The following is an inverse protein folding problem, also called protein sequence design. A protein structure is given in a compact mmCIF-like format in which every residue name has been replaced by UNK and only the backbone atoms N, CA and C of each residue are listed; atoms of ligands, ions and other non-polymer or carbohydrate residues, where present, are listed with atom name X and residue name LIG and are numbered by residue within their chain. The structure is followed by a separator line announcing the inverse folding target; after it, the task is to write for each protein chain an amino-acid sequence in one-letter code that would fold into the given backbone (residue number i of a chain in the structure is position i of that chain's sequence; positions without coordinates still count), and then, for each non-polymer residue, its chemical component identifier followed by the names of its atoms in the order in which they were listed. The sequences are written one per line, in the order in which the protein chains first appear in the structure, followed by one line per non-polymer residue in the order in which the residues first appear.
data_IF_395485939054
#
_entry.id   IF_395485939054
#
_cell.length_a   1.000
_cell.length_b   1.000
_cell.length_c   1.000
_cell.angle_alpha   90.00
_cell.angle_beta   90.00
_cell.angle_gamma   90.00
#
_symmetry.space_group_name_H-M   'P 1'
#
loop_
_entity.id
_entity.type
_entity.pdbx_description
1 polymer ?
#
# COMPACT_ATOMS: atom_id res chain seq x y z
N UNK A 1 -2.07 -6.22 -13.96
CA UNK A 1 -1.12 -6.81 -13.37
C UNK A 1 -0.19 -6.61 -13.28
N UNK A 2 0.62 -5.50 -12.27
CA UNK A 2 2.45 -5.42 -12.48
C UNK A 2 3.09 -7.02 -12.26
N UNK A 3 3.56 -6.62 -12.28
CA UNK A 3 4.21 -8.34 -13.16
C UNK A 3 6.10 -7.94 -12.34
N UNK A 4 6.80 -6.26 -12.46
CA UNK A 4 7.81 -6.53 -12.24
C UNK A 4 8.46 -5.11 -11.89
N UNK A 5 9.32 -4.27 -11.00
CA UNK A 5 10.11 -3.27 -10.93
C UNK A 5 11.73 -3.18 -10.97
N UNK A 6 12.16 -2.77 -11.62
CA UNK A 6 13.34 -2.16 -11.52
C UNK A 6 13.80 -1.08 -11.51
N UNK A 7 14.47 -0.50 -10.41
CA UNK A 7 15.52 1.15 -9.50
C UNK A 7 16.68 1.05 -9.78
N UNK A 8 17.34 2.04 -9.97
CA UNK A 8 18.82 2.42 -9.93
C UNK A 8 18.66 3.89 -9.05
N UNK A 9 19.61 3.68 -8.25
CA UNK A 9 19.63 5.23 -7.19
C UNK A 9 18.72 5.76 -6.72
N UNK A 10 17.62 5.32 -6.48
CA UNK A 10 16.11 5.76 -5.86
C UNK A 10 16.22 6.04 -4.61
N UNK A 11 16.55 7.43 -4.31
CA UNK A 11 16.32 7.36 -2.80
C UNK A 11 17.63 6.53 -2.01
N UNK A 12 16.64 5.83 -0.61
CA UNK A 12 17.70 5.00 0.23
C UNK A 12 18.23 3.57 -0.87
N UNK A 13 17.71 3.50 -2.15
CA UNK A 13 17.61 2.60 -2.90
C UNK A 13 18.70 2.50 -4.38
N UNK A 14 19.41 1.93 -3.88
CA UNK A 14 21.12 2.23 -5.11
C UNK A 14 20.08 1.36 -6.55
N UNK A 15 20.16 -0.22 -5.83
CA UNK A 15 19.61 -0.96 -6.88
C UNK A 15 18.52 -2.22 -6.35
N UNK A 16 17.61 -1.75 -7.42
CA UNK A 16 16.49 -3.37 -6.70
C UNK A 16 16.39 -3.93 -8.60
N UNK A 17 16.22 -5.04 -8.37
CA UNK A 17 15.56 -5.51 -9.12
C UNK A 17 14.13 -6.90 -8.93
N UNK A 18 13.31 -6.81 -9.01
CA UNK A 18 11.79 -7.88 -8.41
C UNK A 18 11.03 -7.83 -9.45
N UNK A 19 11.06 -9.05 -10.28
CA UNK A 19 10.14 -9.77 -10.89
C UNK A 19 9.02 -11.03 -10.43
N UNK A 20 8.42 -10.95 -11.28
CA UNK A 20 7.50 -12.31 -10.71
C UNK A 20 6.53 -12.08 -9.73
N UNK A 21 5.75 -10.84 -9.67
CA UNK A 21 4.98 -10.26 -8.86
C UNK A 21 4.00 -11.47 -8.79
N UNK A 22 3.11 -11.48 -7.68
CA UNK A 22 2.28 -12.13 -7.69
C UNK A 22 0.87 -11.54 -6.89
N UNK A 23 -0.24 -11.56 -7.19
CA UNK A 23 -1.76 -11.07 -6.24
C UNK A 23 -1.73 -9.92 -4.72
N UNK A 24 -0.44 -10.74 -4.17
CA UNK A 24 -0.07 -10.82 -3.29
C UNK A 24 1.23 -10.54 -3.10
N UNK A 25 2.25 -9.41 -2.78
CA UNK A 25 3.41 -9.24 -2.79
C UNK A 25 3.91 -8.43 -0.94
N UNK A 26 5.09 -9.10 -0.77
CA UNK A 26 5.43 -8.93 0.71
C UNK A 26 6.85 -8.31 0.92
N UNK A 27 6.83 -7.07 1.46
CA UNK A 27 8.16 -6.60 1.87
C UNK A 27 8.35 -6.67 3.34
N UNK A 28 9.60 -7.15 3.61
CA UNK A 28 10.02 -7.08 4.92
C UNK A 28 10.57 -6.55 5.25
N UNK A 29 11.19 -6.53 6.29
CA UNK A 29 12.54 -5.87 6.93
C UNK A 29 12.55 -5.32 8.31
N UNK A 30 13.26 -4.60 8.70
CA UNK A 30 13.56 -3.54 10.16
C UNK A 30 13.28 -1.87 9.56
N UNK A 31 12.74 -1.02 10.68
CA UNK A 31 12.44 -0.06 10.80
C UNK A 31 13.22 0.66 9.84
N UNK A 32 13.08 1.42 9.11
CA UNK A 32 14.63 2.62 8.21
C UNK A 32 14.95 1.85 7.16
N UNK A 33 14.18 0.65 6.77
CA UNK A 33 14.92 -0.05 5.33
C UNK A 33 14.29 0.11 4.00
N UNK A 34 13.68 1.10 4.06
CA UNK A 34 12.77 1.70 2.84
C UNK A 34 11.90 1.24 1.83
N UNK A 35 11.48 0.16 3.26
CA UNK A 35 9.92 -0.54 2.46
C UNK A 35 8.33 0.25 1.92
N UNK A 36 8.38 1.39 2.55
CA UNK A 36 7.30 2.28 2.97
C UNK A 36 7.77 3.17 1.39
N UNK A 37 9.11 3.74 1.21
CA UNK A 37 9.76 4.01 0.38
C UNK A 37 9.41 3.63 -1.31
N UNK A 38 9.55 2.27 -1.48
CA UNK A 38 9.25 0.75 -2.46
C UNK A 38 8.24 1.37 -2.27
N UNK A 39 7.32 1.26 -1.76
CA UNK A 39 5.91 1.07 -1.65
C UNK A 39 4.92 2.28 -2.89
N UNK A 40 5.80 3.92 -2.18
CA UNK A 40 5.39 5.12 -2.64
C UNK A 40 6.16 5.02 -4.11
N UNK A 41 7.14 4.46 -4.10
CA UNK A 41 7.53 4.47 -5.41
C UNK A 41 6.75 3.81 -6.89
N UNK A 42 6.44 2.79 -6.01
CA UNK A 42 5.23 2.01 -7.01
C UNK A 42 3.73 2.55 -6.91
N UNK A 43 3.67 2.86 -6.31
CA UNK A 43 2.27 3.89 -6.20
C UNK A 43 2.38 5.26 -7.18
N UNK A 44 3.17 6.21 -6.97
CA UNK A 44 3.51 6.97 -7.67
C UNK A 44 3.34 6.93 -9.64
N UNK A 45 4.13 5.84 -9.39
CA UNK A 45 3.84 5.19 -11.00
C UNK A 45 2.75 5.08 -11.76
N UNK A 46 2.04 3.87 -10.70
CA UNK A 46 0.99 3.96 -10.92
C UNK A 46 -0.17 4.46 -11.05
N UNK A 47 -0.17 5.97 -10.03
CA UNK A 47 -1.03 6.78 -10.14
C UNK A 47 -0.90 7.54 -11.40
N UNK A 48 0.35 7.86 -12.04
CA UNK A 48 0.31 8.65 -13.15
C UNK A 48 -0.10 8.01 -13.87
N UNK A 49 0.32 6.22 -14.41
CA UNK A 49 -0.45 5.94 -15.47
C UNK A 49 -1.56 5.81 -15.65
N UNK A 50 -2.60 5.71 -14.03
CA UNK A 50 -4.19 5.88 -13.95
C UNK A 50 -4.74 7.09 -14.45
N UNK A 51 -3.93 8.05 -13.81
CA UNK A 51 -4.42 10.36 -13.96
C UNK A 51 -4.19 10.27 -15.57
N UNK A 52 -3.14 9.39 -16.29
CA UNK A 52 -3.02 10.03 -17.79
C UNK A 52 -4.09 9.80 -18.92
N UNK A 53 -4.14 10.75 -19.18
CA UNK A 53 -5.70 10.79 -20.18
C UNK A 53 -6.86 10.39 -19.47
N UNK A 54 -6.80 10.65 -17.73
CA UNK A 54 -8.23 10.94 -17.19
C UNK A 54 -8.85 11.75 -17.15
N UNK A 55 -10.47 11.68 -17.84
CA UNK A 55 -11.65 12.72 -18.12
C UNK A 55 -10.69 13.81 -18.66
N UNK A 56 -11.08 14.96 -18.06
CA UNK A 56 -10.50 16.23 -19.25
C UNK A 56 -8.87 16.86 -18.60
N UNK A 57 -8.66 15.80 -17.64
CA UNK A 57 -6.69 16.19 -17.55
C UNK A 57 -5.85 16.27 -19.01
N UNK A 58 -5.36 17.52 -19.04
CA UNK A 58 -4.33 17.62 -19.91
C UNK A 58 -3.02 17.62 -19.88
N UNK A 59 -2.88 17.56 -18.83
CA UNK A 59 -1.34 16.86 -18.18
C UNK A 59 -0.51 15.81 -19.09
N UNK A 60 0.78 16.09 -19.56
CA UNK A 60 1.66 15.25 -19.89
C UNK A 60 1.99 14.35 -19.09
N UNK A 61 2.08 12.80 -19.25
CA UNK A 61 2.47 11.79 -18.29
C UNK A 61 3.70 12.60 -16.76
N UNK A 62 4.79 12.94 -17.87
CA UNK A 62 5.70 13.46 -17.09
C UNK A 62 5.46 14.66 -15.79
N UNK A 63 4.76 15.21 -16.57
CA UNK A 63 4.26 16.60 -15.52
C UNK A 63 3.38 15.85 -14.52
N UNK A 64 2.23 14.69 -14.82
CA UNK A 64 1.60 14.33 -13.28
C UNK A 64 3.00 13.16 -12.81
N UNK A 65 3.49 12.55 -13.28
CA UNK A 65 4.88 11.87 -12.35
C UNK A 65 5.13 13.05 -11.71
N UNK A 66 6.29 13.81 -11.96
CA UNK A 66 6.45 15.10 -11.18
C UNK A 66 5.94 15.42 -10.53
N UNK A 67 5.11 15.86 -10.75
CA UNK A 67 3.95 16.35 -9.49
C UNK A 67 3.47 15.37 -8.35
N UNK A 68 3.59 13.99 -8.84
CA UNK A 68 3.10 12.82 -8.12
C UNK A 68 4.71 12.57 -6.98
N UNK A 69 5.97 12.43 -7.53
CA UNK A 69 6.87 12.55 -7.03
C UNK A 69 7.17 13.77 -5.75
N UNK A 70 6.48 14.58 -6.25
CA UNK A 70 7.28 16.01 -5.47
C UNK A 70 6.21 15.95 -4.34
N UNK A 71 4.97 15.42 -4.28
CA UNK A 71 3.85 15.54 -3.31
C UNK A 71 3.84 13.97 -2.10
N UNK A 72 4.50 13.22 -2.95
CA UNK A 72 4.51 11.97 -2.18
C UNK A 72 5.49 12.07 -1.75
N UNK A 73 6.75 12.87 -1.60
CA UNK A 73 7.91 12.57 -0.87
C UNK A 73 8.32 13.47 -0.53
N UNK A 74 7.63 14.96 -0.73
CA UNK A 74 7.68 16.21 -0.51
C UNK A 74 9.31 16.66 -0.07
N UNK A 75 10.13 16.67 -1.41
CA UNK A 75 11.13 17.09 -1.07
C UNK A 75 11.76 18.26 -1.75
N UNK A 76 12.56 19.01 -1.63
CA UNK A 76 12.80 20.44 -1.98
C UNK A 76 12.91 20.59 -3.33
N UNK A 77 13.05 20.07 -4.69
CA UNK A 77 13.06 19.74 -5.84
C UNK A 77 13.00 18.15 -5.68
N UNK A 78 12.60 17.38 -6.82
CA UNK A 78 12.46 15.93 -7.25
C UNK A 78 14.20 15.36 -7.70
N UNK A 79 15.11 16.04 -7.94
CA UNK A 79 16.15 15.47 -8.35
C UNK A 79 16.59 14.94 -6.38
N UNK A 80 16.44 15.37 -5.66
CA UNK A 80 17.09 14.87 -4.12
C UNK A 80 16.28 13.57 -3.75
N UNK A 81 15.50 13.08 -4.93
CA UNK A 81 15.15 11.66 -4.88
C UNK A 81 16.27 10.49 -5.64
N UNK A 82 17.01 11.51 -6.05
CA UNK A 82 18.40 10.63 -6.66
C UNK A 82 19.37 10.45 -5.21
N UNK A 83 19.74 9.10 -5.07
CA UNK A 83 20.37 8.28 -4.10
C UNK A 83 22.10 9.55 -4.24
N UNK A 84 22.24 9.20 -2.72
CA UNK A 84 23.17 10.70 -2.49
C UNK A 84 24.92 9.89 -2.89
N UNK A 85 24.77 10.74 -3.74
CA UNK A 85 26.36 10.31 -4.58
C UNK A 85 26.80 10.21 -6.12
N UNK A 86 25.14 9.32 -6.28
CA UNK A 86 25.00 9.16 -8.11
C UNK A 86 24.57 10.70 -8.76
N UNK A 87 24.48 10.45 -10.00
CA UNK A 87 24.36 11.28 -10.96
C UNK A 87 22.39 11.56 -11.29
N UNK A 88 21.92 10.19 -11.70
CA UNK A 88 20.77 10.39 -12.03
C UNK A 88 19.88 9.06 -11.07
N UNK A 89 19.11 8.59 -11.31
CA UNK A 89 17.90 7.55 -11.03
C UNK A 89 17.31 7.34 -11.91
N UNK A 90 16.71 6.27 -12.04
CA UNK A 90 15.79 5.47 -13.32
C UNK A 90 14.95 4.12 -12.33
N UNK A 91 13.80 4.80 -12.78
CA UNK A 91 12.43 3.46 -12.71
C UNK A 91 12.05 2.59 -13.84
N UNK A 92 11.90 1.28 -13.71
CA UNK A 92 11.37 0.96 -14.30
C UNK A 92 9.94 -0.24 -13.92
N UNK A 93 9.01 -0.19 -14.54
CA UNK A 93 7.97 -0.88 -13.59
C UNK A 93 7.14 -1.93 -14.66
N UNK A 94 6.96 -3.01 -14.82
CA UNK A 94 6.50 -4.34 -16.30
C UNK A 94 4.90 -4.15 -15.62
N UNK A 95 4.35 -4.48 -16.82
CA UNK A 95 3.20 -4.62 -16.78
C UNK A 95 3.16 -5.91 -17.97
N UNK A 96 1.82 -7.00 -17.79
CA UNK A 96 1.88 -7.51 -18.51
C UNK A 96 1.32 -7.36 -20.34
N UNK A 97 1.31 -5.86 -20.18
CA UNK A 97 0.89 -5.36 -21.56
C UNK A 97 1.92 -4.11 -22.04
N UNK A 98 2.60 -4.20 -21.14
CA UNK A 98 3.83 -3.14 -21.68
C UNK A 98 4.62 -2.67 -20.31
N UNK A 99 5.15 -1.86 -20.35
CA UNK A 99 6.66 -1.47 -19.49
C UNK A 99 6.30 0.63 -19.68
N UNK A 100 6.56 0.91 -18.24
CA UNK A 100 6.49 2.10 -18.05
C UNK A 100 7.74 2.68 -17.77
N UNK A 101 8.82 3.07 -17.84
CA UNK A 101 9.72 3.68 -17.43
C UNK A 101 10.23 5.58 -17.17
N UNK A 102 10.69 5.78 -16.28
CA UNK A 102 11.54 7.13 -16.41
C UNK A 102 12.91 6.81 -15.75
N UNK A 103 13.71 8.53 -16.02
CA UNK A 103 15.07 8.66 -15.42
C UNK A 103 15.08 10.04 -15.26
N UNK A 104 15.83 10.82 -14.30
CA UNK A 104 15.66 12.34 -14.09
C UNK A 104 17.03 12.53 -13.04
N UNK A 105 18.06 13.74 -13.73
CA UNK A 105 19.26 13.76 -12.85
C UNK A 105 18.90 14.46 -11.71
N UNK A 106 20.17 14.50 -10.44
CA UNK A 106 19.83 15.29 -9.00
C UNK A 106 19.62 16.32 -9.51
N UNK A 107 20.06 17.00 -10.36
CA UNK A 107 19.80 18.82 -10.73
C UNK A 107 18.29 18.93 -11.39
N UNK A 108 17.50 17.96 -11.21
CA UNK A 108 16.08 17.84 -11.73
C UNK A 108 15.43 18.95 -11.10
N UNK A 109 14.84 19.95 -10.98
CA UNK A 109 13.67 20.75 -10.48
C UNK A 109 12.31 19.99 -10.32
N UNK A 110 11.51 20.53 -11.48
CA UNK A 110 9.85 20.16 -11.74
C UNK A 110 10.28 19.30 -12.80
N UNK A 111 10.91 18.94 -13.36
CA UNK A 111 10.99 18.28 -15.45
C UNK A 111 11.28 17.26 -15.46
N UNK A 112 10.84 16.38 -15.24
CA UNK A 112 10.69 15.13 -16.21
C UNK A 112 11.17 14.51 -17.77
N UNK A 113 11.93 14.49 -18.36
CA UNK A 113 12.53 14.61 -19.80
C UNK A 113 12.54 13.27 -20.30
N UNK A 114 12.82 12.31 -19.54
CA UNK A 114 12.88 10.97 -20.30
C UNK A 114 11.71 10.04 -19.28
N UNK A 115 10.61 9.55 -19.83
CA UNK A 115 9.60 9.00 -19.98
C UNK A 115 8.90 8.20 -21.28
N UNK A 116 8.73 6.61 -20.65
CA UNK A 116 8.23 6.27 -21.86
C UNK A 116 7.08 5.42 -21.48
N UNK A 117 6.17 5.20 -21.78
CA UNK A 117 5.02 4.42 -21.55
C UNK A 117 4.38 3.90 -22.89
N UNK A 118 4.58 2.49 -22.42
CA UNK A 118 3.98 1.46 -23.47
C UNK A 118 2.64 0.83 -22.47
N UNK A 119 2.15 1.31 -21.74
CA UNK A 119 0.75 0.51 -21.06
C UNK A 119 0.03 1.34 -21.68
N UNK A 120 -1.35 0.87 -21.94
CA UNK A 120 -2.71 1.25 -22.93
C UNK A 120 -3.20 2.06 -20.86
N UNK A 121 -4.29 3.09 -20.88
CA UNK A 121 -5.08 4.00 -20.13
C UNK A 121 -5.66 2.77 -19.61
N UNK A 122 -5.38 2.70 -17.57
CA UNK A 122 -6.08 1.89 -16.64
C UNK A 122 -7.43 3.15 -16.40
N UNK A 123 -8.86 2.32 -16.40
CA UNK A 123 -9.51 2.99 -15.69
C UNK A 123 -9.87 2.78 -14.39
N UNK A 124 -9.21 1.30 -13.92
CA UNK A 124 -8.95 0.88 -12.11
C UNK A 124 -8.50 1.99 -11.51
N UNK A 125 -7.84 1.83 -10.18
CA UNK A 125 -7.19 2.65 -9.18
C UNK A 125 -6.46 1.99 -8.92
N UNK A 126 -5.26 2.24 -8.10
CA UNK A 126 -5.02 1.95 -7.41
C UNK A 126 -4.86 3.14 -5.80
N UNK A 127 -4.49 2.22 -4.58
CA UNK A 127 -4.77 3.21 -3.44
C UNK A 127 -3.26 2.87 -2.16
N UNK A 128 -3.19 3.39 -1.86
CA UNK A 128 -2.13 3.33 -0.42
C UNK A 128 -2.97 3.70 0.46
N UNK A 129 -2.80 2.44 1.46
CA UNK A 129 -3.17 2.21 3.32
C UNK A 129 -2.23 3.02 3.67
N UNK A 130 -2.07 3.83 4.64
CA UNK A 130 -0.79 4.26 5.27
C UNK A 130 -0.75 3.55 6.56
N UNK A 131 0.45 3.16 7.37
CA UNK A 131 0.46 3.01 8.77
C UNK A 131 -0.81 3.57 9.99
N UNK A 132 -0.97 4.59 9.55
CA UNK A 132 -1.86 5.64 10.50
C UNK A 132 -2.68 5.51 9.90
N UNK A 133 -4.24 5.85 10.55
CA UNK A 133 -5.74 5.94 9.99
C UNK A 133 -5.82 7.44 9.70
N UNK A 134 -6.62 7.45 9.29
CA UNK A 134 -7.19 8.96 8.67
C UNK A 134 -8.46 9.50 8.55
N UNK A 135 -9.32 8.38 9.06
CA UNK A 135 -10.70 8.85 9.40
C UNK A 135 -10.78 9.83 10.14
N UNK A 136 -10.21 10.19 11.27
CA UNK A 136 -10.50 11.25 11.79
C UNK A 136 -9.76 12.37 11.50
N UNK A 137 -9.08 12.43 10.38
CA UNK A 137 -8.19 13.35 10.05
C UNK A 137 -8.41 13.67 8.76
N UNK A 138 -9.21 13.38 8.23
CA UNK A 138 -9.52 13.32 6.54
C UNK A 138 -10.03 15.04 5.95
N UNK A 139 -10.80 16.00 6.61
CA UNK A 139 -11.03 17.14 6.84
C UNK A 139 -9.95 17.38 6.88
N UNK A 140 -9.02 17.53 7.94
CA UNK A 140 -7.72 18.10 8.35
C UNK A 140 -6.77 18.19 6.94
N UNK A 141 -6.80 16.63 6.13
CA UNK A 141 -5.85 16.50 5.65
C UNK A 141 -6.48 17.01 3.90
N UNK A 142 -7.95 17.12 3.47
CA UNK A 142 -8.56 17.43 2.40
C UNK A 142 -8.08 19.26 2.62
N UNK A 143 -8.39 20.20 3.79
CA UNK A 143 -7.58 21.26 3.62
C UNK A 143 -6.79 22.04 3.41
N UNK A 144 -5.46 21.09 4.34
CA UNK A 144 -4.57 21.18 4.23
C UNK A 144 -3.92 21.09 2.53
N UNK A 145 -4.29 20.13 2.07
CA UNK A 145 -3.66 19.90 1.06
C UNK A 145 -4.15 20.71 -0.49
N UNK A 146 -5.59 20.50 -0.03
CA UNK A 146 -6.49 21.35 -1.45
C UNK A 146 -6.59 22.96 -1.19
N UNK A 147 -6.96 23.13 0.15
CA UNK A 147 -6.71 24.73 0.09
C UNK A 147 -5.62 25.28 0.09
N UNK A 148 -4.87 24.66 1.39
CA UNK A 148 -3.63 25.72 2.21
C UNK A 148 -2.48 25.23 1.12
N UNK A 149 -2.07 24.12 0.77
CA UNK A 149 -1.07 23.22 0.07
C UNK A 149 -0.20 23.67 0.04
N UNK A 150 -0.07 23.01 1.55
CA UNK A 150 0.95 22.81 2.56
C UNK A 150 1.36 21.31 2.71
N UNK A 151 2.73 21.34 3.04
CA UNK A 151 3.82 20.16 3.49
C UNK A 151 2.77 19.41 4.37
N UNK A 152 2.79 18.42 5.38
CA UNK A 152 2.36 17.65 6.12
C UNK A 152 1.90 16.11 5.81
N UNK A 153 0.84 16.19 4.88
CA UNK A 153 0.20 15.14 4.57
C UNK A 153 1.08 14.92 2.88
N UNK A 154 0.83 13.78 2.84
CA UNK A 154 1.64 13.38 1.01
C UNK A 154 0.41 13.17 0.52
N UNK A 155 0.42 12.75 -0.54
CA UNK A 155 -0.48 12.25 -2.12
C UNK A 155 -1.25 10.93 -1.28
N UNK A 156 -0.53 9.97 -0.63
CA UNK A 156 -0.82 8.63 -0.35
C UNK A 156 -2.26 8.93 0.36
N UNK A 157 -2.13 10.10 1.51
CA UNK A 157 -3.08 10.53 2.66
C UNK A 157 -4.32 11.41 1.30
N UNK A 158 -3.53 12.09 0.71
CA UNK A 158 -5.17 13.14 0.02
C UNK A 158 -5.49 12.28 -0.78
N UNK A 159 -5.31 11.43 -2.03
CA UNK A 159 -5.75 10.37 -2.56
C UNK A 159 -6.41 9.44 -1.48
N UNK A 160 -6.39 9.01 -0.90
CA UNK A 160 -7.38 8.21 -0.17
C UNK A 160 -8.49 8.94 0.72
N UNK A 161 -7.87 10.05 1.42
CA UNK A 161 -8.92 11.12 1.79
C UNK A 161 -10.03 11.52 0.98
N UNK A 162 -9.68 11.92 -0.74
CA UNK A 162 -10.96 12.14 -1.62
C UNK A 162 -11.62 10.42 -1.95
N UNK A 163 -10.58 9.47 -1.90
CA UNK A 163 -11.20 7.94 -2.39
C UNK A 163 -12.29 7.86 -1.26
N UNK A 164 -12.20 8.29 0.12
CA UNK A 164 -13.29 7.80 1.29
C UNK A 164 -14.73 8.84 0.90
N UNK A 165 -14.56 10.05 0.06
CA UNK A 165 -15.50 10.86 -0.22
C UNK A 165 -16.55 10.37 -0.66
N UNK A 166 -16.17 9.30 -1.93
CA UNK A 166 -16.96 9.21 -3.13
C UNK A 166 -18.13 8.38 -2.05
N UNK A 167 -19.33 8.52 -2.51
CA UNK A 167 -20.72 8.29 -1.99
C UNK A 167 -21.01 6.72 -2.43
N UNK A 168 -21.22 6.16 -0.92
CA UNK A 168 -21.79 4.31 -1.17
C UNK A 168 -22.47 4.72 -2.55
N UNK A 169 -22.51 4.26 -3.48
CA UNK A 169 -23.19 4.37 -4.81
C UNK A 169 -24.55 3.03 -4.65
N UNK A 170 -25.52 3.51 -4.66
CA UNK A 170 -26.84 2.84 -3.78
C UNK A 170 -27.12 1.84 -5.73
N UNK A 171 -26.84 0.67 -5.31
CA UNK A 171 -27.07 -0.23 -6.34
C UNK A 171 -26.17 -1.68 -6.26
N UNK A 172 -25.98 -3.03 -6.76
CA UNK A 172 -25.72 -4.24 -6.44
C UNK A 172 -24.15 -3.86 -6.15
N UNK A 173 -23.42 -4.08 -5.08
CA UNK A 173 -22.08 -4.53 -4.81
C UNK A 173 -21.53 -5.40 -6.06
N UNK A 174 -20.19 -5.27 -5.94
CA UNK A 174 -19.70 -6.38 -7.16
C UNK A 174 -20.15 -7.91 -5.95
N UNK A 175 -20.89 -8.36 -6.90
CA UNK A 175 -21.10 -9.78 -6.37
C UNK A 175 -19.79 -10.51 -5.44
N UNK A 176 -18.65 -10.55 -6.30
CA UNK A 176 -17.47 -11.38 -6.09
C UNK A 176 -17.35 -10.49 -4.44
N UNK A 177 -17.73 -9.05 -4.19
CA UNK A 177 -16.67 -8.42 -2.70
C UNK A 177 -17.57 -8.35 -1.54
N UNK A 178 -19.08 -9.40 -1.55
CA UNK A 178 -20.07 -9.38 -0.70
C UNK A 178 -19.68 -10.60 0.48
N UNK A 179 -18.82 -11.48 0.01
CA UNK A 179 -18.57 -12.10 1.22
C UNK A 179 -17.39 -11.50 1.98
N UNK A 180 -16.42 -10.66 1.25
CA UNK A 180 -15.09 -10.12 1.87
C UNK A 180 -15.60 -9.18 2.15
N UNK A 181 -16.79 -8.18 2.39
CA UNK A 181 -17.27 -6.91 3.31
C UNK A 181 -18.15 -7.32 4.64
N UNK A 182 -18.92 -8.98 4.17
CA UNK A 182 -19.30 -9.21 5.82
C UNK A 182 -18.73 -10.09 6.45
N UNK A 183 -17.66 -10.54 5.78
CA UNK A 183 -16.21 -11.29 7.01
C UNK A 183 -15.46 -9.66 7.32
N UNK A 184 -15.27 -8.47 6.81
CA UNK A 184 -14.78 -7.33 7.50
C UNK A 184 -15.80 -6.81 8.44
N UNK A 185 -17.34 -6.66 8.32
CA UNK A 185 -18.47 -6.23 8.89
C UNK A 185 -18.18 -7.32 10.26
N UNK A 186 -17.79 -8.30 10.15
CA UNK A 186 -17.92 -9.65 11.47
C UNK A 186 -16.72 -8.88 12.28
N UNK A 187 -15.71 -8.66 11.90
CA UNK A 187 -14.23 -8.51 12.35
C UNK A 187 -14.74 -7.14 13.05
N UNK A 188 -15.06 -6.38 12.66
CA UNK A 188 -15.31 -4.78 12.98
C UNK A 188 -16.48 -4.67 14.05
N UNK A 189 -17.07 -5.52 14.02
CA UNK A 189 -18.38 -5.73 15.10
C UNK A 189 -19.27 -4.43 14.38
N UNK A 190 -19.18 -4.20 13.74
CA UNK A 190 -20.52 -2.88 13.02
C UNK A 190 -19.58 -2.87 11.64
N UNK A 191 -20.13 -1.14 11.72
CA UNK A 191 -19.66 -0.48 9.97
C UNK A 191 -19.71 0.69 10.60
N UNK A 192 -18.74 1.44 9.72
CA UNK A 192 -17.88 2.78 9.73
C UNK A 192 -19.13 3.88 8.57
N UNK A 193 -19.96 4.74 8.77
CA UNK A 193 -21.12 5.40 7.94
C UNK A 193 -20.78 7.38 8.01
N UNK A 194 -20.30 7.66 7.07
CA UNK A 194 -20.00 9.11 6.91
C UNK A 194 -21.35 9.54 7.06
N UNK A 195 -21.57 10.58 7.88
CA UNK A 195 -23.10 11.35 8.50
C UNK A 195 -22.35 13.04 7.64
N UNK A 196 -23.61 12.95 6.59
CA UNK A 196 -23.58 14.43 5.24
C UNK A 196 -23.81 15.58 6.55
N UNK A 197 -24.89 15.04 7.48
CA UNK A 197 -25.40 16.18 8.50
C UNK A 197 -24.26 16.87 9.21
N UNK A 198 -23.47 16.18 9.54
CA UNK A 198 -22.17 16.86 10.75
C UNK A 198 -20.92 17.02 9.95
N UNK A 199 -20.72 16.05 9.07
CA UNK A 199 -19.43 16.05 7.95
C UNK A 199 -18.56 15.01 8.78
N UNK A 200 -18.84 13.79 9.44
CA UNK A 200 -18.41 13.30 9.97
C UNK A 200 -18.40 11.95 10.37
N UNK A 201 -17.17 11.44 10.25
CA UNK A 201 -17.28 9.66 10.19
C UNK A 201 -17.87 9.03 11.88
N UNK A 202 -18.88 8.20 11.50
CA UNK A 202 -19.44 8.03 13.24
C UNK A 202 -19.12 5.81 12.77
N UNK A 203 -19.14 5.27 13.40
CA UNK A 203 -18.79 3.92 14.18
C UNK A 203 -20.08 3.56 14.20
N UNK A 204 -20.66 2.98 14.05
CA UNK A 204 -22.27 1.89 14.14
C UNK A 204 -21.85 0.76 14.94
N UNK A 205 -22.64 0.39 16.08
CA UNK A 205 -23.00 -0.64 16.11
C UNK A 205 -24.30 -1.29 16.47
N UNK A 206 -25.32 -2.03 15.76
CA UNK A 206 -26.64 -1.96 16.45
C UNK A 206 -27.45 -1.11 15.91
N UNK A 207 -28.01 -0.49 17.16
CA UNK A 207 -28.48 0.89 17.08
C UNK A 207 -27.47 1.77 17.76
N UNK A 208 -26.49 1.89 18.07
CA UNK A 208 -25.74 2.63 18.51
C UNK A 208 -24.47 3.24 17.68
N UNK A 209 -24.45 4.99 18.04
CA UNK A 209 -23.68 5.69 17.28
C UNK A 209 -22.50 6.35 17.89
N UNK A 210 -21.11 6.22 17.97
CA UNK A 210 -19.99 6.30 18.66
C UNK A 210 -19.17 7.56 17.28
N UNK A 211 -18.66 8.36 17.65
CA UNK A 211 -18.27 9.26 17.10
C UNK A 211 -16.72 8.20 16.75
N UNK A 212 -16.04 8.42 15.35
CA UNK A 212 -15.27 7.96 14.78
C UNK A 212 -13.63 8.34 15.34
N UNK A 213 -13.53 9.54 16.72
CA UNK A 213 -12.45 9.48 16.82
C UNK A 213 -12.18 8.89 18.53
N UNK A 214 -13.43 8.25 18.87
CA UNK A 214 -13.21 7.41 20.11
C UNK A 214 -13.37 5.51 19.51
N UNK A 215 -13.23 5.23 18.40
CA UNK A 215 -13.16 4.24 17.98
C UNK A 215 -11.39 4.01 18.01
N UNK A 216 -11.53 2.45 18.04
CA UNK A 216 -9.78 1.89 18.16
C UNK A 216 -9.77 1.97 16.75
N UNK A 217 -8.02 2.19 16.89
CA UNK A 217 -7.03 2.58 15.74
C UNK A 217 -7.30 1.12 14.48
N UNK A 218 -7.64 0.27 15.01
CA UNK A 218 -7.34 -1.01 14.43
C UNK A 218 -8.61 -1.08 13.40
N UNK A 219 -9.48 -0.82 14.14
CA UNK A 219 -11.41 -0.97 13.65
C UNK A 219 -11.36 0.26 12.06
N UNK A 220 -10.82 1.21 12.65
CA UNK A 220 -10.85 2.25 11.13
C UNK A 220 -9.87 2.14 9.85
N UNK A 221 -9.13 1.21 10.16
CA UNK A 221 -7.86 0.82 9.43
C UNK A 221 -8.99 -0.52 8.86
N UNK A 222 -9.62 -1.48 9.04
CA UNK A 222 -10.52 -2.02 8.60
C UNK A 222 -11.64 -1.39 7.97
N UNK A 223 -11.84 -1.00 8.16
CA UNK A 223 -13.29 -0.18 7.86
C UNK A 223 -13.33 0.84 6.58
N UNK A 224 -11.65 1.32 5.95
CA UNK A 224 -11.59 2.09 5.18
C UNK A 224 -11.32 0.95 4.36
N UNK A 225 -10.77 -0.48 3.92
CA UNK A 225 -11.12 -1.27 3.06
C UNK A 225 -12.41 -1.50 2.58
N UNK A 226 -13.60 -1.79 3.57
CA UNK A 226 -14.72 -2.03 3.00
C UNK A 226 -15.17 -0.83 2.67
N UNK A 227 -15.40 0.37 3.06
CA UNK A 227 -15.75 1.72 2.55
C UNK A 227 -15.25 1.83 1.18
N UNK A 228 -13.88 1.42 0.81
CA UNK A 228 -13.45 1.98 -0.82
C UNK A 228 -14.31 0.06 -1.52
N UNK A 229 -14.37 -0.61 -1.20
CA UNK A 229 -15.05 -1.75 -1.98
C UNK A 229 -16.53 -1.21 -1.76
N UNK A 230 -17.03 -0.66 -0.77
CA UNK A 230 -18.24 -0.52 -0.80
C UNK A 230 -18.36 0.60 -2.04
N UNK A 231 -17.87 1.78 -1.98
CA UNK A 231 -18.08 2.43 -2.87
C UNK A 231 -17.47 1.98 -4.33
N UNK A 232 -17.16 1.25 -4.52
CA UNK A 232 -16.71 1.04 -5.71
C UNK A 232 -15.43 1.58 -6.05
N UNK A 233 -14.65 2.10 -5.04
CA UNK A 233 -13.17 2.72 -5.50
C UNK A 233 -12.64 1.59 -6.27
N UNK A 234 -12.31 0.42 -5.41
CA UNK A 234 -11.39 -0.89 -5.59
C UNK A 234 -12.45 -1.74 -6.67
N UNK A 235 -12.01 -2.52 -7.88
CA UNK A 235 -12.64 -3.51 -8.81
C UNK A 235 -11.95 -4.04 -8.56
N UNK A 236 -12.26 -5.17 -9.46
CA UNK A 236 -10.94 -6.43 -9.55
C UNK A 236 -9.99 -6.26 -10.27
N UNK A 237 -9.32 -5.05 -10.95
CA UNK A 237 -8.14 -4.88 -11.55
C UNK A 237 -7.49 -4.29 -10.35
N UNK A 238 -8.17 -3.44 -9.40
CA UNK A 238 -7.30 -2.47 -8.80
C UNK A 238 -6.06 -2.82 -7.99
N UNK A 239 -5.38 -1.92 -7.77
CA UNK A 239 -4.13 -2.52 -6.86
C UNK A 239 -4.16 -1.80 -5.26
N UNK A 240 -3.59 -2.22 -4.43
CA UNK A 240 -3.59 -1.66 -3.17
C UNK A 240 -2.23 -1.90 -2.19
N UNK A 241 -1.52 -1.10 -1.82
CA UNK A 241 -0.31 -0.70 -0.82
C UNK A 241 -1.02 -0.50 0.22
N UNK A 242 -0.63 -1.37 0.92
CA UNK A 242 -0.59 -1.31 2.60
C UNK A 242 0.53 -1.88 3.23
N UNK A 243 1.07 -0.33 4.37
CA UNK A 243 1.52 -0.19 4.54
C UNK A 243 1.44 -0.53 6.39
N UNK A 244 2.25 -1.52 6.97
CA UNK A 244 1.90 -2.20 8.15
C UNK A 244 0.60 -2.36 8.63
N UNK A 245 0.15 -3.58 7.39
CA UNK A 245 -1.70 -4.10 7.84
C UNK A 245 -1.29 -4.26 9.74
N UNK A 246 -0.42 -4.38 10.21
CA UNK A 246 -0.70 -5.12 11.87
C UNK A 246 -0.84 -4.12 12.80
N UNK A 247 -0.92 -2.61 12.52
CA UNK A 247 -0.42 -1.88 12.64
C UNK A 247 -1.44 -1.16 13.65
N UNK A 248 -1.91 -1.36 15.11
CA UNK A 248 -2.82 -1.12 16.18
C UNK A 248 -4.07 -2.69 15.93
N UNK A 249 -3.72 -3.33 15.59
CA UNK A 249 -4.20 -4.68 15.17
C UNK A 249 -3.77 -5.63 16.24
N UNK A 250 -5.06 -6.31 16.92
CA UNK A 250 -4.87 -7.06 17.63
C UNK A 250 -4.91 -8.70 16.89
N UNK A 251 -4.02 -9.80 17.34
CA UNK A 251 -3.04 -10.80 16.30
C UNK A 251 -4.39 -11.38 15.80
N UNK A 252 -5.41 -11.88 16.22
CA UNK A 252 -6.59 -12.20 15.69
C UNK A 252 -7.36 -11.14 14.22
N UNK A 253 -7.19 -10.14 15.08
CA UNK A 253 -8.06 -9.23 13.53
C UNK A 253 -6.86 -9.24 12.38
N UNK A 254 -5.39 -9.34 12.46
CA UNK A 254 -4.60 -9.25 11.73
C UNK A 254 -4.53 -10.42 10.68
N UNK A 255 -4.65 -11.71 11.80
CA UNK A 255 -5.19 -12.90 10.93
C UNK A 255 -6.39 -13.09 9.89
N UNK A 256 -7.48 -12.34 10.63
CA UNK A 256 -8.68 -12.37 9.92
C UNK A 256 -8.57 -11.92 8.89
N UNK A 257 -8.04 -10.23 8.55
CA UNK A 257 -7.66 -9.63 7.70
C UNK A 257 -6.81 -10.13 6.61
N UNK A 258 -5.69 -11.10 6.84
CA UNK A 258 -5.19 -11.12 5.75
C UNK A 258 -5.60 -12.89 5.03
N UNK A 259 -6.70 -13.12 5.63
CA UNK A 259 -7.38 -14.13 5.12
C UNK A 259 -8.82 -13.53 3.84
N UNK A 260 -9.03 -12.22 4.53
CA UNK A 260 -9.79 -11.19 3.34
C UNK A 260 -8.34 -10.76 1.97
N UNK A 261 -7.46 -10.58 2.77
CA UNK A 261 -6.66 -9.81 1.84
C UNK A 261 -6.47 -11.42 0.38
N UNK A 262 -6.27 -12.34 0.60
CA UNK A 262 -6.12 -13.35 0.17
C UNK A 262 -7.37 -13.85 -1.26
N UNK A 263 -8.62 -13.55 0.08
CA UNK A 263 -9.89 -13.44 -1.09
C UNK A 263 -10.06 -12.72 -1.89
N UNK A 264 -9.79 -11.18 -1.68
CA UNK A 264 -9.73 -10.46 -2.30
C UNK A 264 -8.73 -10.35 -3.54
N UNK A 265 -7.45 -11.01 -3.38
CA UNK A 265 -6.23 -11.39 -4.44
C UNK A 265 -6.80 -12.09 -5.27
N UNK A 266 -7.25 -13.24 -4.97
CA UNK A 266 -7.80 -13.81 -5.58
C UNK A 266 -9.11 -13.84 -6.65
N UNK A 267 -9.60 -12.65 -6.68
CA UNK A 267 -10.69 -12.23 -6.99
C UNK A 267 -9.96 -11.05 -8.04
N UNK A 268 -8.80 -10.75 -8.67
CA UNK A 268 -8.08 -10.17 -9.44
C UNK A 268 -7.24 -8.73 -8.51
N UNK A 269 -7.79 -8.85 -7.14
CA UNK A 269 -6.65 -7.50 -6.65
C UNK A 269 -5.81 -7.83 -6.26
N UNK A 270 -4.62 -6.91 -6.79
CA UNK A 270 -3.48 -6.59 -6.33
C UNK A 270 -2.70 -5.83 -4.96
N UNK A 271 -2.23 -6.94 -4.11
CA UNK A 271 -1.57 -6.86 -2.91
C UNK A 271 -0.42 -6.02 -2.55
N UNK A 272 0.15 -4.80 -2.36
CA UNK A 272 1.65 -4.78 -2.12
C UNK A 272 1.53 -4.46 -0.34
N UNK A 273 2.07 -5.94 0.23
CA UNK A 273 2.40 -4.97 1.48
C UNK A 273 3.43 -4.98 2.57
N UNK A 274 3.80 -3.90 3.18
CA UNK A 274 5.36 -4.04 4.17
C UNK A 274 4.88 -4.19 5.50
N UNK A 275 5.37 -4.88 6.10
CA UNK A 275 5.28 -5.25 7.34
C UNK A 275 6.57 -5.66 7.72
N UNK A 276 6.84 -5.23 9.05
CA UNK A 276 7.69 -5.52 10.10
C UNK A 276 7.59 -7.05 11.29
N UNK A 277 6.22 -7.54 11.34
CA UNK A 277 5.43 -8.52 11.98
C UNK A 277 5.80 -9.57 11.41
N UNK A 278 6.05 -10.52 12.38
CA UNK A 278 6.45 -11.80 12.31
C UNK A 278 5.29 -12.90 12.37
N UNK A 279 3.79 -12.11 12.84
CA UNK A 279 2.81 -12.89 12.58
C UNK A 279 1.65 -12.51 11.41
N UNK A 280 2.20 -11.42 10.52
CA UNK A 280 1.78 -10.70 9.29
C UNK A 280 2.94 -12.01 8.51
N UNK A 281 4.35 -12.67 8.55
CA UNK A 281 4.98 -12.98 7.58
C UNK A 281 4.33 -15.02 7.80
N UNK A 282 4.21 -15.09 9.10
CA UNK A 282 3.86 -16.54 9.54
C UNK A 282 2.49 -16.56 8.91
N UNK A 283 1.49 -15.92 9.17
CA UNK A 283 -0.11 -16.07 8.18
C UNK A 283 -0.10 -16.01 6.90
N UNK A 284 0.80 -15.45 6.54
CA UNK A 284 0.63 -15.35 5.14
C UNK A 284 1.86 -16.71 4.18
N UNK A 285 2.42 -17.22 4.99
CA UNK A 285 3.61 -18.55 4.59
C UNK A 285 2.06 -19.46 4.85
N UNK A 286 1.22 -19.07 6.00
CA UNK A 286 0.06 -20.16 6.16
C UNK A 286 -0.37 -20.37 5.22
N UNK A 287 -1.05 -19.09 4.94
CA UNK A 287 -1.97 -19.09 3.41
C UNK A 287 -1.19 -19.61 1.77
N UNK A 288 -0.16 -19.38 1.75
CA UNK A 288 0.52 -19.66 0.66
C UNK A 288 0.98 -21.00 0.88
N UNK A 289 0.82 -21.81 1.90
CA UNK A 289 0.94 -23.32 1.70
C UNK A 289 -0.42 -23.71 1.95
N UNK A 290 -1.58 -23.47 2.38
CA UNK A 290 -2.56 -23.79 1.91
C UNK A 290 -3.43 -23.95 0.73
N UNK A 291 -2.97 -22.69 0.35
CA UNK A 291 -4.16 -22.29 -0.93
C UNK A 291 -2.69 -22.53 -1.92
N UNK A 292 -1.73 -23.10 -2.06
CA UNK A 292 -0.60 -23.36 -3.05
C UNK A 292 0.15 -22.07 -3.98
N UNK A 293 -0.57 -20.72 -3.15
CA UNK A 293 -0.43 -19.65 -4.01
C UNK A 293 0.85 -18.96 -3.41
N UNK A 294 1.55 -18.25 -4.87
CA UNK A 294 2.61 -17.67 -4.75
C UNK A 294 2.63 -16.58 -4.28
N UNK A 295 3.43 -16.10 -3.19
CA UNK A 295 3.29 -14.74 -2.93
C UNK A 295 4.62 -14.62 -2.49
N UNK A 296 5.21 -13.68 -3.53
CA UNK A 296 6.64 -13.16 -3.47
C UNK A 296 6.85 -11.54 -2.48
N UNK A 297 8.39 -12.52 -1.86
CA UNK A 297 9.20 -11.92 -0.74
C UNK A 297 9.46 -10.95 -0.98
N UNK A 298 10.18 -9.52 -0.54
CA UNK A 298 11.35 -8.69 -1.04
C UNK A 298 11.36 -8.69 0.40
N UNK A 299 12.89 -9.37 0.76
CA UNK A 299 13.65 -9.09 2.45
C UNK A 299 14.74 -8.25 1.92
N UNK A 300 14.90 -6.87 3.05
CA UNK A 300 15.61 -6.02 3.08
C UNK A 300 16.42 -6.35 4.11
N UNK A 301 18.18 -6.59 3.64
CA UNK A 301 19.04 -7.03 4.45
C UNK A 301 19.56 -5.49 5.18
N UNK A 302 20.22 -5.98 6.71
CA UNK A 302 20.49 -5.34 7.89
C UNK A 302 21.31 -4.33 7.47
N UNK A 303 22.70 -4.58 6.65
CA UNK A 303 23.71 -4.14 6.81
C UNK A 303 24.33 -3.39 5.18
N UNK A 304 23.26 -3.52 4.14
CA UNK A 304 24.18 -2.75 3.31
C UNK A 304 23.00 -2.44 2.44
N UNK A 305 21.72 -2.09 2.49
CA UNK A 305 20.55 -1.88 1.90
C UNK A 305 20.48 -2.98 0.81
N UNK A 306 20.95 -4.51 0.70
CA UNK A 306 20.70 -5.23 0.04
C UNK A 306 19.56 -5.84 0.23
N UNK A 307 18.87 -6.16 -1.23
CA UNK A 307 17.14 -6.60 -1.58
C UNK A 307 17.21 -8.60 -1.73
N UNK A 308 16.69 -9.11 -0.93
CA UNK A 308 16.90 -10.39 -1.46
C UNK A 308 15.68 -10.55 -1.75
N UNK A 309 14.96 -11.65 -2.97
CA UNK A 309 13.76 -11.64 -3.40
C UNK A 309 13.49 -13.72 -3.20
N UNK A 310 12.51 -13.57 -2.62
CA UNK A 310 11.96 -15.22 -2.01
C UNK A 310 10.76 -15.09 -2.20
N UNK A 311 10.27 -16.19 -2.16
CA UNK A 311 8.65 -16.83 -1.99
C UNK A 311 8.17 -17.70 -1.16
N UNK A 312 6.96 -17.19 -0.21
CA UNK A 312 6.29 -18.10 0.75
C UNK A 312 6.29 -19.33 0.48
N UNK A 313 5.88 -20.03 -0.87
CA UNK A 313 5.30 -20.99 -1.13
C UNK A 313 6.31 -22.08 -1.44
N UNK A 314 7.58 -21.28 -1.58
CA UNK A 314 8.91 -22.12 -1.02
C UNK A 314 9.15 -22.39 0.38
N UNK A 315 9.17 -21.47 1.67
CA UNK A 315 9.31 -21.40 2.52
C UNK A 315 9.34 -20.39 3.14
N UNK A 316 9.75 -20.58 4.76
CA UNK A 316 10.06 -19.24 5.14
C UNK A 316 11.08 -18.39 4.72
N UNK A 317 11.48 -17.00 4.36
CA UNK A 317 12.06 -16.42 4.27
C UNK A 317 13.48 -16.29 5.06
N UNK A 318 14.96 -16.05 5.08
CA UNK A 318 16.07 -15.97 5.62
C UNK A 318 15.81 -14.41 5.81
N UNK A 319 15.30 -14.18 7.19
CA UNK A 319 15.30 -13.12 7.86
C UNK A 319 15.68 -12.02 8.86
N UNK A 320 16.30 -11.41 9.91
CA UNK A 320 16.22 -10.56 11.13
C UNK A 320 15.11 -11.10 12.07
N UNK A 321 13.56 -10.88 11.42
CA UNK A 321 12.62 -10.79 12.13
C UNK A 321 12.48 -12.35 12.65
N UNK A 322 12.34 -13.21 11.65
CA UNK A 322 12.29 -14.88 11.94
C UNK A 322 13.21 -15.24 13.10
N UNK A 323 14.51 -14.92 13.14
CA UNK A 323 15.57 -15.24 13.30
C UNK A 323 15.39 -14.97 14.92
N UNK A 324 14.82 -13.51 14.84
CA UNK A 324 14.42 -12.95 16.46
C UNK A 324 13.47 -13.91 17.03
N UNK A 325 12.72 -14.22 16.50
CA UNK A 325 11.57 -15.02 16.76
C UNK A 325 11.45 -16.55 17.53
N UNK A 326 12.65 -17.20 16.16
CA UNK A 326 13.63 -18.44 17.03
C UNK A 326 14.11 -18.49 18.00
N UNK A 327 15.13 -17.13 18.46
CA UNK A 327 15.86 -16.96 19.29
C UNK A 327 15.05 -16.77 20.42
N UNK A 328 13.51 -16.31 20.58
CA UNK A 328 13.17 -15.84 21.55
C UNK A 328 12.22 -17.20 22.43
N UNK A 329 12.00 -18.26 20.95
CA UNK A 329 11.06 -19.39 21.78
C UNK A 329 12.43 -20.32 21.53
N UNK A 330 13.53 -20.19 21.68
CA UNK A 330 14.68 -21.22 22.24
C UNK A 330 14.76 -20.49 23.66
N UNK A 331 14.94 -18.85 23.75
CA UNK A 331 14.85 -18.81 25.21
C UNK A 331 13.70 -19.12 26.15
N UNK A 332 12.62 -19.45 25.99
CA UNK A 332 11.60 -19.24 26.80
C UNK A 332 11.75 -21.14 26.81
N UNK A 333 11.76 -21.74 26.22
CA UNK A 333 12.32 -23.80 26.14
C UNK A 333 13.42 -23.46 27.48
N UNK A 334 14.40 -22.67 26.94
CA UNK A 334 15.77 -23.04 28.09
C UNK A 334 15.35 -22.55 29.58
N UNK A 335 14.48 -21.48 29.61
CA UNK A 335 13.80 -21.08 31.16
C UNK A 335 13.03 -21.95 31.60
N UNK A 336 11.75 -22.35 30.99
CA UNK A 336 10.78 -23.52 31.36
C UNK A 336 11.20 -25.17 31.29
N UNK A 337 12.67 -25.10 30.90
CA UNK A 337 12.92 -26.85 31.02
C UNK A 337 13.88 -26.25 32.57
N UNK A 338 14.53 -25.46 32.57
CA UNK A 338 15.35 -25.56 33.70
C UNK A 338 14.58 -25.85 35.20
#
# INVERSE_FOLDING_TARGET
MLDGIRLENFGPIPHLEWMGLGPINLLIGGNGSGKTFLLKILYSAMRTIEEYKRGDDRRTEAEILAEKLYWTFQPDKIGDLVTKGAVSLSCAVRFNDGDFSYSFGRDTTKQITSLENGIPPRSSNSIFLPAKEILSLQQIILKSREQDKVFGFDDTYLDLARALRQSTQRGRNYPEFAASRQNLEHILGGRIEYDEDSGRWQFRKGSQRFPIGVTAEGIKKIAILDTLLGNRYLDLDAIVFFDEPESALHPSAISALLDIVAMLANRGIQFFMASHSYFVIKKLFLIAQKQKLSIPVLSAQADDGHWVADDLANGMPDNAIIDESIRLYEEEVDVTLR
#
